data_IF_469639834662
#
_entry.id   IF_469639834662
#
_cell.length_a   1.000
_cell.length_b   1.000
_cell.length_c   1.000
_cell.angle_alpha   90.00
_cell.angle_beta   90.00
_cell.angle_gamma   90.00
#
_symmetry.space_group_name_H-M   'P 1'
#
loop_
_entity.id
_entity.type
_entity.pdbx_description
1 polymer ?
#
# COMPACT_ATOMS: atom_id res chain seq x y z
N UNK A 1 -32.81 3.11 1.01
CA UNK A 1 -32.99 2.25 2.19
C UNK A 1 -32.51 3.31 3.30
N UNK A 2 -33.41 2.99 4.18
CA UNK A 2 -31.93 3.74 5.38
C UNK A 2 -30.65 3.12 6.09
N UNK A 3 -29.71 3.78 6.68
CA UNK A 3 -28.83 3.13 7.01
C UNK A 3 -28.95 2.69 8.45
N UNK A 4 -28.69 1.17 8.24
CA UNK A 4 -29.01 0.84 9.52
C UNK A 4 -28.06 1.14 10.54
N UNK A 5 -28.38 1.25 11.86
CA UNK A 5 -28.03 1.71 12.74
C UNK A 5 -27.30 0.70 13.69
N UNK A 6 -26.13 0.72 13.93
CA UNK A 6 -25.37 -0.74 14.94
C UNK A 6 -25.31 -0.12 16.40
N UNK A 7 -24.43 -0.75 17.64
CA UNK A 7 -23.84 -0.41 18.22
C UNK A 7 -22.97 -1.46 18.52
N UNK A 8 -22.21 -0.79 19.35
CA UNK A 8 -20.73 -1.79 19.82
C UNK A 8 -20.86 -2.18 21.02
N UNK A 9 -19.88 -3.09 21.39
CA UNK A 9 -19.95 -4.04 22.69
C UNK A 9 -19.76 -2.89 23.61
N UNK A 10 -19.97 -1.72 23.44
CA UNK A 10 -20.07 -1.27 24.88
C UNK A 10 -21.00 -0.04 24.55
N UNK A 11 -22.07 -0.55 23.82
CA UNK A 11 -23.45 0.54 23.79
C UNK A 11 -23.49 1.63 23.15
N UNK A 12 -22.65 2.13 22.52
CA UNK A 12 -21.90 3.41 21.89
C UNK A 12 -22.86 3.39 20.60
N UNK A 13 -23.38 4.39 20.06
CA UNK A 13 -24.84 4.15 18.77
C UNK A 13 -23.05 4.47 17.83
N UNK A 14 -23.27 3.76 16.33
CA UNK A 14 -22.49 4.20 15.62
C UNK A 14 -23.18 4.33 14.49
N UNK A 15 -22.81 4.68 13.69
CA UNK A 15 -23.55 5.22 12.25
C UNK A 15 -23.07 4.30 11.18
N UNK A 16 -23.69 3.62 10.41
CA UNK A 16 -22.78 2.44 9.64
C UNK A 16 -23.08 3.61 8.05
N UNK A 17 -22.09 3.87 7.66
CA UNK A 17 -22.23 4.71 6.20
C UNK A 17 -21.84 3.36 5.11
N UNK A 18 -22.90 3.23 4.14
CA UNK A 18 -22.61 2.18 2.98
C UNK A 18 -21.52 2.59 1.69
N UNK A 19 -20.76 3.46 1.78
CA UNK A 19 -19.63 4.12 1.66
C UNK A 19 -19.24 4.82 1.57
N UNK A 20 -18.08 4.97 2.15
CA UNK A 20 -16.75 5.98 2.45
C UNK A 20 -15.81 6.52 1.34
N UNK A 21 -16.72 8.38 1.59
CA UNK A 21 -16.28 8.70 0.32
C UNK A 21 -14.53 9.04 0.81
N UNK A 22 -13.68 8.61 -0.59
CA UNK A 22 -12.38 8.53 -0.21
C UNK A 22 -11.83 9.71 -0.88
N UNK A 23 -12.25 10.89 -1.52
CA UNK A 23 -12.14 11.47 -2.62
C UNK A 23 -10.99 12.86 -1.35
N UNK A 24 -11.61 12.72 -0.02
CA UNK A 24 -10.83 14.23 0.55
C UNK A 24 -9.69 13.33 1.00
N UNK A 25 -9.41 12.12 1.23
CA UNK A 25 -8.17 11.36 1.48
C UNK A 25 -7.31 11.29 0.38
N UNK A 26 -7.73 11.30 -1.06
CA UNK A 26 -7.01 11.14 -1.93
C UNK A 26 -6.43 12.53 -2.32
N UNK A 27 -7.15 13.59 -2.44
CA UNK A 27 -6.73 15.16 -2.47
C UNK A 27 -5.83 15.23 -1.19
N UNK A 28 -5.70 14.99 0.01
CA UNK A 28 -4.70 15.27 0.92
C UNK A 28 -3.60 14.93 0.42
N UNK A 29 -3.55 13.47 -0.03
CA UNK A 29 -2.38 12.66 -0.23
C UNK A 29 -1.93 13.47 -1.57
N UNK A 30 -2.38 13.79 -2.69
CA UNK A 30 -1.83 14.25 -4.02
C UNK A 30 -1.57 15.75 -3.77
N UNK A 31 -1.61 16.69 -2.30
CA UNK A 31 -1.38 18.07 -1.92
C UNK A 31 0.33 17.78 -1.15
N UNK A 32 0.23 16.72 -0.72
CA UNK A 32 1.16 15.87 0.36
C UNK A 32 2.28 15.53 -1.09
N UNK A 33 1.94 15.17 -1.88
CA UNK A 33 2.78 15.01 -3.33
C UNK A 33 3.67 16.09 -3.51
N UNK A 34 2.57 16.61 -3.77
CA UNK A 34 2.87 17.91 -4.65
C UNK A 34 4.10 18.78 -4.16
N UNK A 35 4.11 18.88 -2.84
CA UNK A 35 4.73 19.21 -1.90
C UNK A 35 6.35 18.79 -1.73
N UNK A 36 6.46 17.87 -2.51
CA UNK A 36 7.56 17.04 -2.24
C UNK A 36 7.12 16.25 -1.04
N UNK A 37 6.35 15.75 -0.26
CA UNK A 37 6.42 14.95 1.19
C UNK A 37 6.68 13.91 0.93
N UNK A 38 7.06 12.93 1.52
CA UNK A 38 6.77 11.44 1.41
C UNK A 38 5.74 10.67 2.49
N UNK A 39 4.95 9.60 1.37
CA UNK A 39 3.89 9.21 2.00
C UNK A 39 4.44 7.60 2.81
N UNK A 40 4.41 6.94 3.56
CA UNK A 40 4.48 5.35 3.85
C UNK A 40 3.00 4.91 3.95
N UNK A 41 3.29 3.71 2.68
CA UNK A 41 2.53 2.51 2.78
C UNK A 41 2.12 1.49 2.81
N UNK A 42 1.38 0.48 3.80
CA UNK A 42 1.42 -0.66 4.16
C UNK A 42 0.69 -1.59 2.64
N UNK A 43 0.51 -1.74 1.78
CA UNK A 43 0.05 -2.50 0.62
C UNK A 43 -0.72 -3.67 1.41
N UNK A 44 -0.11 -3.71 1.93
CA UNK A 44 -0.69 -5.26 2.23
C UNK A 44 -2.17 -5.36 2.94
N UNK A 45 -2.44 -4.05 3.53
CA UNK A 45 -3.51 -3.75 4.77
C UNK A 45 -3.88 -4.14 5.89
N UNK A 46 -2.96 -5.25 6.07
CA UNK A 46 -2.80 -6.28 7.80
C UNK A 46 -1.81 -7.04 8.08
N UNK A 47 -1.58 -7.33 9.41
CA UNK A 47 -0.53 -7.68 9.86
C UNK A 47 -0.65 -9.50 9.90
N UNK A 48 0.38 -10.27 9.72
CA UNK A 48 0.16 -12.01 9.41
C UNK A 48 1.49 -12.58 9.88
N UNK A 49 1.59 -13.46 9.81
CA UNK A 49 2.37 -14.41 10.34
C UNK A 49 3.02 -15.71 9.11
N UNK A 50 2.48 -15.17 7.44
CA UNK A 50 3.14 -15.91 6.50
C UNK A 50 4.21 -15.38 6.37
N UNK A 51 4.87 -16.29 5.92
CA UNK A 51 6.25 -16.05 5.22
C UNK A 51 6.14 -15.23 3.69
N UNK A 52 4.71 -15.27 2.94
CA UNK A 52 5.44 -14.18 2.10
C UNK A 52 4.29 -13.49 2.33
N UNK A 53 4.24 -12.45 1.13
CA UNK A 53 3.10 -11.40 1.15
C UNK A 53 2.21 -11.46 0.91
N UNK A 54 1.44 -11.37 1.74
CA UNK A 54 -0.49 -10.89 1.22
C UNK A 54 -0.54 -10.20 -0.25
N UNK A 55 -1.33 -10.38 -0.82
CA UNK A 55 -2.30 -10.01 -1.89
C UNK A 55 -1.98 -8.63 -2.04
N UNK A 56 -1.42 -7.53 -2.49
CA UNK A 56 -1.23 -5.94 -2.27
C UNK A 56 -2.46 -5.25 -2.83
N UNK A 57 -3.09 -4.64 -1.70
CA UNK A 57 -4.21 -3.70 -2.59
C UNK A 57 -3.55 -2.69 -3.35
N UNK A 58 -4.84 -2.19 -4.02
CA UNK A 58 -5.03 -1.22 -5.34
C UNK A 58 -4.15 0.27 -5.00
N UNK A 59 -4.68 0.65 -3.59
CA UNK A 59 -4.48 1.89 -3.48
C UNK A 59 -3.09 2.65 -3.42
N UNK A 60 -1.70 1.91 -3.72
CA UNK A 60 -0.71 2.21 -3.83
C UNK A 60 -0.44 2.57 -5.53
N UNK A 61 -0.82 1.94 -5.97
CA UNK A 61 -0.66 1.94 -7.76
C UNK A 61 -1.53 2.75 -8.33
N UNK A 62 -2.95 2.69 -7.58
CA UNK A 62 -3.87 4.03 -8.29
C UNK A 62 -3.69 5.16 -7.43
N UNK A 63 -2.91 5.48 -6.35
CA UNK A 63 -1.87 6.68 -6.03
C UNK A 63 -1.07 7.05 -7.33
N UNK A 64 -0.17 6.12 -7.32
CA UNK A 64 1.58 6.39 -8.32
C UNK A 64 0.59 7.02 -9.54
N UNK A 65 -0.34 5.73 -10.33
CA UNK A 65 -0.65 6.71 -11.86
C UNK A 65 -1.74 7.28 -11.80
N UNK A 66 -2.41 7.64 -10.35
CA UNK A 66 -2.87 9.02 -10.54
C UNK A 66 -2.82 10.05 -10.33
N UNK A 67 -1.35 10.03 -9.40
CA UNK A 67 -0.17 11.78 -9.40
C UNK A 67 0.36 11.78 -10.19
N UNK A 68 0.65 10.82 -11.28
CA UNK A 68 1.34 10.67 -12.94
C UNK A 68 0.41 11.29 -13.55
N UNK A 69 -0.53 10.74 -13.70
CA UNK A 69 -1.71 10.71 -14.97
C UNK A 69 -2.49 12.55 -14.63
N UNK A 70 -2.89 12.48 -13.37
CA UNK A 70 -3.26 14.12 -13.26
C UNK A 70 -2.78 15.10 -12.77
N UNK A 71 -1.84 15.08 -12.02
CA UNK A 71 -0.92 15.80 -11.13
C UNK A 71 0.52 15.85 -11.90
N UNK A 72 0.73 15.25 -13.38
CA UNK A 72 1.87 15.57 -13.84
C UNK A 72 3.14 15.09 -12.35
N UNK A 73 3.47 13.79 -11.66
CA UNK A 73 4.14 14.11 -10.71
C UNK A 73 4.40 12.37 -10.93
N UNK A 74 5.65 12.36 -11.19
CA UNK A 74 6.01 10.42 -11.39
C UNK A 74 6.72 10.20 -10.12
N UNK A 75 6.17 10.13 -9.01
CA UNK A 75 6.49 9.24 -7.55
C UNK A 75 7.08 8.65 -7.70
N UNK A 76 8.62 8.14 -7.25
CA UNK A 76 9.06 7.14 -6.78
C UNK A 76 8.64 6.47 -5.92
N UNK A 77 8.71 5.21 -6.37
CA UNK A 77 8.03 3.89 -5.22
C UNK A 77 9.16 3.46 -4.91
N UNK A 78 9.79 3.35 -3.71
CA UNK A 78 10.67 3.03 -2.66
C UNK A 78 9.99 1.73 -1.85
N UNK A 79 10.53 0.77 -2.12
CA UNK A 79 10.08 -0.75 -1.40
C UNK A 79 11.01 -1.11 -0.04
N UNK A 80 10.20 -0.87 1.13
CA UNK A 80 11.19 -0.84 2.06
C UNK A 80 10.80 -2.53 2.93
N UNK A 81 11.60 -3.32 3.44
CA UNK A 81 11.69 -4.67 4.15
C UNK A 81 11.87 -4.22 5.60
N UNK A 82 11.00 -4.66 6.41
CA UNK A 82 10.84 -5.10 7.86
C UNK A 82 11.13 -6.25 8.19
N UNK A 83 12.46 -6.01 8.62
CA UNK A 83 12.72 -7.50 9.13
C UNK A 83 13.01 -7.74 10.43
N UNK A 84 12.08 -8.32 11.32
CA UNK A 84 11.96 -9.00 12.85
C UNK A 84 12.73 -9.99 12.95
N UNK A 85 13.78 -9.89 13.75
CA UNK A 85 14.72 -11.29 14.42
C UNK A 85 14.08 -11.03 16.11
N UNK A 86 13.70 -12.27 15.77
CA UNK A 86 13.28 -12.37 17.39
C UNK A 86 12.10 -10.95 18.26
N UNK A 87 11.05 -10.97 17.53
CA UNK A 87 10.46 -10.08 17.63
C UNK A 87 9.73 -10.30 19.04
N UNK A 88 9.85 -11.37 19.51
CA UNK A 88 8.82 -11.77 20.38
C UNK A 88 9.42 -11.90 22.15
N UNK A 89 10.83 -11.15 22.08
CA UNK A 89 11.99 -10.84 22.94
C UNK A 89 12.05 -9.64 23.26
N UNK A 90 12.45 -9.60 24.34
CA UNK A 90 12.81 -7.97 24.80
C UNK A 90 14.11 -7.83 24.23
N UNK A 91 14.71 -6.49 23.71
CA UNK A 91 15.99 -6.21 22.45
C UNK A 91 15.55 -7.46 21.38
N UNK A 92 14.66 -7.29 20.63
CA UNK A 92 14.42 -8.17 19.30
C UNK A 92 15.43 -6.87 18.25
N UNK A 93 15.69 -7.58 17.57
CA UNK A 93 16.22 -7.04 16.30
C UNK A 93 15.55 -6.70 15.02
N UNK A 94 15.61 -5.61 14.23
CA UNK A 94 14.71 -4.98 13.68
C UNK A 94 16.02 -4.66 12.27
N UNK A 95 15.65 -5.01 11.30
CA UNK A 95 16.69 -4.74 10.21
C UNK A 95 16.12 -4.08 9.42
N UNK A 96 15.83 -2.79 8.74
CA UNK A 96 15.06 -2.10 7.22
C UNK A 96 15.94 -2.35 6.52
N UNK A 97 15.74 -2.27 5.29
CA UNK A 97 16.16 -2.13 3.66
C UNK A 97 15.27 -1.96 3.09
N UNK A 98 16.07 -0.83 2.27
CA UNK A 98 15.37 0.09 1.33
C UNK A 98 15.67 -0.66 0.13
N UNK A 99 14.85 -1.11 -0.80
CA UNK A 99 15.14 -1.32 -2.44
C UNK A 99 15.21 -0.14 -3.21
N UNK A 100 15.83 -0.53 -4.50
CA UNK A 100 15.59 0.37 -5.27
C UNK A 100 14.17 1.16 -5.79
N UNK A 101 14.67 2.25 -6.30
CA UNK A 101 13.36 3.45 -6.17
C UNK A 101 12.73 2.63 -7.97
N UNK A 102 11.39 2.50 -8.14
CA UNK A 102 10.62 2.63 -9.09
C UNK A 102 10.06 3.55 -9.29
N UNK A 103 9.96 3.74 -10.87
CA UNK A 103 8.51 4.82 -11.32
C UNK A 103 7.50 4.19 -11.98
N UNK A 104 6.77 4.80 -12.37
CA UNK A 104 5.31 4.70 -13.61
C UNK A 104 6.36 5.11 -15.25
N UNK A 105 6.36 3.95 -15.85
CA UNK A 105 6.96 4.51 -16.90
C UNK A 105 5.75 4.82 -17.96
N UNK A 106 6.30 5.46 -19.00
CA UNK A 106 4.96 6.18 -20.43
C UNK A 106 4.35 5.32 -20.43
N UNK A 107 4.80 3.77 -20.37
CA UNK A 107 3.96 2.52 -21.35
C UNK A 107 2.34 2.33 -20.75
N UNK A 108 2.94 2.18 -18.76
CA UNK A 108 1.71 1.96 -17.99
C UNK A 108 0.72 3.59 -17.91
N UNK A 109 1.36 5.00 -18.22
CA UNK A 109 0.71 5.40 -18.16
C UNK A 109 -0.21 6.22 -19.31
N UNK A 110 0.24 5.71 -20.50
CA UNK A 110 -0.55 5.21 -21.71
C UNK A 110 -1.73 4.39 -21.32
N UNK A 111 -1.23 2.93 -21.42
CA UNK A 111 -2.69 2.14 -20.68
C UNK A 111 -3.63 2.71 -19.45
N UNK A 112 -2.92 3.13 -18.70
CA UNK A 112 -3.80 3.97 -17.22
C UNK A 112 -5.05 4.46 -18.20
N UNK A 113 -5.25 5.43 -18.95
CA UNK A 113 -5.85 5.78 -20.09
C UNK A 113 -6.67 5.61 -20.42
N UNK A 114 -6.78 4.09 -21.20
CA UNK A 114 -7.42 3.22 -22.15
C UNK A 114 -8.10 1.74 -20.65
N UNK A 115 -7.41 1.32 -20.10
CA UNK A 115 -7.05 0.23 -19.34
C UNK A 115 -6.72 0.21 -17.81
N UNK A 116 -7.28 1.07 -16.95
CA UNK A 116 -6.84 1.70 -15.81
C UNK A 116 -6.70 0.34 -15.17
N UNK A 117 -7.42 -0.73 -15.31
CA UNK A 117 -7.15 -1.74 -14.17
C UNK A 117 -6.30 -2.55 -14.66
N UNK A 118 -6.20 -2.90 -15.84
CA UNK A 118 -4.76 -3.36 -16.12
C UNK A 118 -3.41 -2.79 -16.03
N UNK A 119 -3.07 -1.60 -16.19
CA UNK A 119 -2.18 -0.92 -15.81
C UNK A 119 -2.07 -0.74 -14.13
N UNK A 120 -2.91 -0.55 -13.54
CA UNK A 120 -3.33 -1.06 -11.69
C UNK A 120 -2.80 -2.29 -11.40
N UNK A 121 -3.12 -3.41 -12.47
CA UNK A 121 -2.41 -4.93 -11.73
C UNK A 121 -0.86 -4.95 -12.66
N UNK A 122 -0.35 -4.67 -13.14
CA UNK A 122 0.90 -4.68 -13.84
C UNK A 122 1.77 -3.88 -13.23
N UNK A 123 1.24 -2.69 -12.52
CA UNK A 123 2.00 -2.10 -11.02
C UNK A 123 1.95 -2.34 -10.25
N UNK A 124 0.99 -3.32 -9.69
CA UNK A 124 0.95 -4.14 -8.10
C UNK A 124 1.78 -5.49 -8.58
N UNK A 125 2.11 -6.02 -9.67
CA UNK A 125 3.10 -7.09 -9.96
C UNK A 125 4.47 -6.60 -9.75
N UNK A 126 4.76 -5.34 -10.19
CA UNK A 126 5.89 -5.10 -10.21
C UNK A 126 6.61 -4.07 -8.67
N UNK A 127 5.42 -4.20 -7.75
CA UNK A 127 5.97 -3.16 -6.50
C UNK A 127 6.00 -4.56 -5.71
N UNK A 128 5.23 -5.68 -5.79
CA UNK A 128 5.08 -6.73 -5.51
C UNK A 128 6.64 -7.87 -5.30
N UNK A 129 7.23 -7.45 -6.67
CA UNK A 129 8.22 -8.34 -6.87
C UNK A 129 9.45 -7.57 -6.24
N UNK A 130 9.36 -6.10 -6.14
CA UNK A 130 10.23 -5.42 -5.48
C UNK A 130 10.78 -5.58 -4.25
N UNK A 131 8.91 -5.42 -3.39
CA UNK A 131 9.19 -5.45 -1.92
C UNK A 131 9.59 -7.30 -1.58
N UNK A 132 9.39 -7.97 -2.35
CA UNK A 132 10.42 -9.36 -2.31
C UNK A 132 11.56 -9.20 -2.28
N UNK A 133 12.13 -8.62 -2.91
CA UNK A 133 13.94 -8.50 -2.75
C UNK A 133 14.26 -8.07 -1.50
N UNK A 134 13.05 -6.75 -0.88
CA UNK A 134 14.09 -6.40 0.34
C UNK A 134 13.62 -7.56 1.60
N UNK A 135 12.78 -8.56 1.39
CA UNK A 135 11.92 -9.33 2.41
C UNK A 135 12.98 -10.41 2.59
N UNK A 136 13.47 -10.59 3.99
CA UNK A 136 13.94 -12.15 4.03
C UNK A 136 13.26 -13.60 4.23
N UNK A 137 13.66 -13.97 3.97
CA UNK A 137 12.18 -15.55 4.02
C UNK A 137 13.20 -16.06 5.16
N UNK A 138 12.21 -16.14 6.41
CA UNK A 138 12.66 -16.79 7.47
C UNK A 138 12.58 -18.30 6.67
N UNK A 139 13.20 -19.03 6.90
CA UNK A 139 13.04 -20.40 6.92
C UNK A 139 11.60 -21.16 7.56
N UNK A 140 11.16 -21.95 7.61
CA UNK A 140 10.24 -22.46 8.26
C UNK A 140 11.27 -23.48 8.81
N UNK A 141 10.57 -22.94 10.21
CA UNK A 141 11.71 -23.93 11.63
C UNK A 141 10.36 -25.13 11.73
N UNK A 142 10.62 -26.26 10.73
CA UNK A 142 9.88 -27.66 11.25
C UNK A 142 10.09 -27.79 12.83
N UNK A 143 8.92 -27.14 13.44
CA UNK A 143 9.08 -27.89 14.72
C UNK A 143 8.88 -29.38 15.15
#
# INVERSE_FOLDING_TARGET
AAPESGSDHNGVPFKVTPRVDQSKMYEAVFGCLRKGHCLGIFPEGGSHDRTDLLPLKAGVAVIALDAYAQHKINVPIVPVGLNYFRGHHFRGRVVIEFGAPMRVDETLLAMHETERWAATDILLKKIATSMRSVIVPVPEYQT
#
